data_IF_928187353106
#
_entry.id   IF_928187353106
#
_cell.length_a   1.000
_cell.length_b   1.000
_cell.length_c   1.000
_cell.angle_alpha   90.00
_cell.angle_beta   90.00
_cell.angle_gamma   90.00
#
_symmetry.space_group_name_H-M   'P 1'
#
loop_
_entity.id
_entity.type
_entity.pdbx_description
1 polymer ?
#
# COMPACT_ATOMS: atom_id res chain seq x y z
N UNK A 1 -46.44 3.25 2.86
CA UNK A 1 -44.97 2.55 1.96
C UNK A 1 -44.19 3.66 1.10
N UNK A 2 -44.74 5.01 0.45
CA UNK A 2 -43.82 5.63 0.05
C UNK A 2 -42.66 6.15 0.85
N UNK A 3 -43.18 6.43 2.14
CA UNK A 3 -42.64 7.62 3.00
C UNK A 3 -41.23 6.51 3.49
N UNK A 4 -41.77 5.60 3.70
CA UNK A 4 -40.35 3.78 3.97
C UNK A 4 -39.50 3.92 2.86
N UNK A 5 -39.88 4.04 1.82
CA UNK A 5 -39.02 3.79 0.67
C UNK A 5 -38.30 5.08 0.52
N UNK A 6 -38.65 6.34 0.59
CA UNK A 6 -37.85 7.28 0.69
C UNK A 6 -36.70 7.21 1.82
N UNK A 7 -37.23 6.82 3.10
CA UNK A 7 -36.57 7.38 4.36
C UNK A 7 -34.88 5.61 3.94
N UNK A 8 -35.14 4.68 3.10
CA UNK A 8 -34.49 3.84 3.13
C UNK A 8 -33.54 4.05 2.25
N UNK A 9 -33.83 4.70 0.79
CA UNK A 9 -33.02 5.21 -0.12
C UNK A 9 -32.21 6.46 0.54
N UNK A 10 -32.74 6.97 1.34
CA UNK A 10 -31.90 8.24 2.09
C UNK A 10 -30.80 7.71 2.74
N UNK A 11 -31.55 6.74 3.77
CA UNK A 11 -30.18 6.32 4.86
C UNK A 11 -29.24 5.09 3.57
N UNK A 12 -29.08 5.06 2.79
CA UNK A 12 -28.63 4.03 1.69
C UNK A 12 -27.21 5.17 1.39
N UNK A 13 -28.27 6.31 0.86
CA UNK A 13 -27.57 7.23 0.45
C UNK A 13 -26.23 8.23 1.47
N UNK A 14 -26.42 8.07 2.75
CA UNK A 14 -25.48 8.41 3.57
C UNK A 14 -24.18 7.43 3.85
N UNK A 15 -24.65 6.01 3.35
CA UNK A 15 -23.72 5.20 3.56
C UNK A 15 -23.01 4.80 2.45
N UNK A 16 -23.43 5.20 1.34
CA UNK A 16 -22.83 5.41 -0.05
C UNK A 16 -21.77 6.71 -0.06
N UNK A 17 -21.89 7.86 0.26
CA UNK A 17 -21.33 9.07 0.47
C UNK A 17 -20.13 8.25 1.48
N UNK A 18 -20.63 8.09 3.06
CA UNK A 18 -19.74 7.70 3.60
C UNK A 18 -18.72 6.21 3.00
N UNK A 19 -19.41 5.48 2.51
CA UNK A 19 -18.28 4.51 2.01
C UNK A 19 -17.01 4.61 0.56
N UNK A 20 -17.93 5.47 -0.61
CA UNK A 20 -17.17 6.24 -1.27
C UNK A 20 -15.87 6.98 -1.03
N UNK A 21 -16.01 7.73 0.21
CA UNK A 21 -14.70 8.61 0.84
C UNK A 21 -13.78 7.18 1.58
N UNK A 22 -14.59 5.89 2.08
CA UNK A 22 -13.91 4.62 2.34
C UNK A 22 -12.98 4.33 1.06
N UNK A 23 -13.65 4.13 -0.07
CA UNK A 23 -13.01 3.46 -1.72
C UNK A 23 -12.00 4.45 -2.11
N UNK A 24 -11.86 5.83 -1.66
CA UNK A 24 -11.14 6.49 -2.49
C UNK A 24 -10.02 6.34 -1.22
N UNK A 25 -9.93 6.40 -0.16
CA UNK A 25 -8.94 6.25 0.74
C UNK A 25 -8.21 4.79 0.58
N UNK A 26 -8.92 3.97 0.14
CA UNK A 26 -8.21 2.34 1.24
C UNK A 26 -8.70 1.68 -0.57
N UNK A 27 -8.53 1.93 -1.57
CA UNK A 27 -8.48 1.22 -2.90
C UNK A 27 -6.70 1.61 -3.41
N UNK A 28 -6.05 0.25 -3.79
CA UNK A 28 -4.49 0.01 -3.98
C UNK A 28 -4.28 0.96 -5.60
N UNK A 29 -5.88 0.81 -6.60
CA UNK A 29 -5.73 1.27 -7.84
C UNK A 29 -6.70 2.63 -7.97
N UNK A 30 -6.31 3.96 -8.86
CA UNK A 30 -7.05 4.62 -8.89
C UNK A 30 -8.60 4.65 -9.81
N UNK A 31 -8.31 3.43 -10.52
CA UNK A 31 -9.40 2.90 -11.06
C UNK A 31 -10.62 1.98 -10.83
N UNK A 32 -10.33 1.60 -9.67
CA UNK A 32 -11.29 0.76 -8.75
C UNK A 32 -11.75 1.66 -7.74
N UNK A 33 -11.13 2.53 -7.52
CA UNK A 33 -11.46 3.14 -6.60
C UNK A 33 -12.63 4.66 -7.04
N UNK A 34 -12.26 4.80 -7.92
CA UNK A 34 -13.43 5.74 -9.38
C UNK A 34 -14.71 4.65 -9.28
N UNK A 35 -14.19 3.28 -10.08
CA UNK A 35 -15.41 2.11 -9.82
C UNK A 35 -16.43 2.30 -8.65
N UNK A 36 -15.49 2.56 -7.48
CA UNK A 36 -16.72 2.19 -6.56
C UNK A 36 -16.96 3.55 -5.90
N UNK A 37 -16.42 4.56 -6.37
CA UNK A 37 -16.79 6.26 -5.84
C UNK A 37 -18.01 6.19 -6.45
N UNK A 38 -18.13 6.16 -7.59
CA UNK A 38 -18.99 6.39 -8.73
C UNK A 38 -20.61 5.39 -8.49
N UNK A 39 -20.07 4.45 -8.33
CA UNK A 39 -21.03 3.45 -8.00
C UNK A 39 -22.21 3.25 -6.43
N UNK A 40 -21.20 3.71 -5.74
CA UNK A 40 -21.65 4.21 -4.00
C UNK A 40 -22.45 5.50 -4.22
N UNK A 41 -22.23 6.11 -5.27
CA UNK A 41 -23.09 7.51 -5.29
C UNK A 41 -24.25 6.92 -5.91
N UNK A 42 -24.08 6.70 -6.95
CA UNK A 42 -24.92 6.56 -8.32
C UNK A 42 -26.48 5.61 -8.00
N UNK A 43 -26.09 4.32 -7.35
CA UNK A 43 -26.81 3.15 -6.93
C UNK A 43 -26.47 2.63 -5.58
N UNK A 44 -26.72 3.39 -4.89
CA UNK A 44 -26.24 2.97 -3.08
C UNK A 44 -26.70 1.52 -2.58
N UNK A 45 -28.36 1.51 -2.77
CA UNK A 45 -29.23 0.47 -2.56
C UNK A 45 -28.14 -0.76 -2.84
N UNK A 46 -27.81 -1.18 -3.86
CA UNK A 46 -26.92 -2.37 -4.11
C UNK A 46 -25.36 -1.94 -4.04
N UNK A 47 -24.69 -1.25 -4.03
CA UNK A 47 -23.27 -0.63 -4.18
C UNK A 47 -22.74 -0.66 -2.53
N UNK A 48 -23.59 -0.42 -1.97
CA UNK A 48 -22.98 -0.15 -1.04
C UNK A 48 -23.17 -1.63 -0.02
N UNK A 49 -23.84 -2.56 0.07
CA UNK A 49 -23.97 -3.89 0.45
C UNK A 49 -22.65 -4.59 -0.58
N UNK A 50 -22.07 -4.60 -1.88
CA UNK A 50 -21.74 -5.29 -2.41
C UNK A 50 -20.12 -4.68 -2.43
N UNK A 51 -19.65 -3.67 -1.60
CA UNK A 51 -18.69 -2.96 -1.30
C UNK A 51 -18.36 -3.15 -0.10
N UNK A 52 -19.03 -3.38 0.75
CA UNK A 52 -18.71 -3.87 2.16
C UNK A 52 -18.37 -5.65 2.11
N UNK A 53 -18.60 -6.32 1.17
CA UNK A 53 -18.43 -7.86 0.91
C UNK A 53 -17.36 -8.08 -0.04
N UNK A 54 -17.44 -7.05 -1.11
CA UNK A 54 -16.15 -7.36 -2.31
C UNK A 54 -15.08 -6.00 -2.40
N UNK A 55 -15.26 -5.06 -1.94
CA UNK A 55 -14.56 -3.72 -2.14
C UNK A 55 -13.57 -3.27 -1.57
N UNK A 56 -13.79 -3.81 0.06
CA UNK A 56 -12.79 -3.61 1.20
C UNK A 56 -11.32 -4.37 0.97
N UNK A 57 -10.40 -3.71 0.67
CA UNK A 57 -9.62 -4.32 0.31
C UNK A 57 -8.89 -4.51 1.81
N UNK A 58 -8.94 -5.73 2.33
CA UNK A 58 -8.11 -6.57 3.18
C UNK A 58 -7.24 -6.45 3.34
N UNK A 59 -6.13 -5.90 3.56
CA UNK A 59 -4.81 -5.50 3.28
C UNK A 59 -3.98 -5.27 4.66
N UNK A 60 -4.85 -4.93 5.37
CA UNK A 60 -4.38 -4.72 6.87
C UNK A 60 -3.24 -5.77 7.17
N UNK A 61 -3.54 -7.31 7.17
CA UNK A 61 -2.82 -8.15 7.27
C UNK A 61 -1.15 -7.93 7.86
N UNK A 62 -0.54 -7.59 6.62
CA UNK A 62 0.78 -7.47 6.79
C UNK A 62 1.36 -6.71 8.02
N UNK A 63 0.64 -5.87 8.46
CA UNK A 63 0.96 -5.48 9.96
C UNK A 63 1.22 -6.02 10.99
N UNK A 64 0.16 -7.50 10.78
CA UNK A 64 0.42 -8.26 11.86
C UNK A 64 1.06 -9.60 11.58
N UNK A 65 1.96 -9.67 10.49
CA UNK A 65 2.09 -10.83 9.86
C UNK A 65 3.94 -10.83 10.62
N UNK A 66 4.22 -9.04 10.63
CA UNK A 66 5.26 -8.97 11.44
C UNK A 66 5.42 -9.06 12.57
N UNK A 67 4.37 -9.28 13.63
CA UNK A 67 4.41 -9.68 15.19
C UNK A 67 4.92 -10.67 15.29
N UNK A 68 4.13 -11.85 13.95
CA UNK A 68 4.08 -13.52 14.39
C UNK A 68 5.19 -13.77 13.14
N UNK A 69 6.38 -12.94 13.18
CA UNK A 69 7.11 -13.79 11.96
C UNK A 69 7.73 -14.94 12.63
N UNK A 70 7.57 -16.11 11.56
CA UNK A 70 8.26 -17.39 12.34
C UNK A 70 9.43 -17.60 12.33
N UNK A 71 10.35 -17.94 13.32
CA UNK A 71 11.51 -18.30 13.65
C UNK A 71 12.36 -18.31 12.41
N UNK A 72 11.52 -19.22 11.45
CA UNK A 72 12.55 -19.91 9.78
C UNK A 72 12.62 -18.45 9.39
N UNK A 73 11.91 -17.51 8.94
CA UNK A 73 12.03 -16.09 8.41
C UNK A 73 12.97 -15.26 8.74
N UNK A 74 12.72 -15.49 10.24
CA UNK A 74 14.17 -14.64 10.55
C UNK A 74 15.58 -15.14 10.73
N UNK A 75 15.22 -16.19 10.49
CA UNK A 75 16.83 -16.94 9.88
C UNK A 75 17.18 -16.49 9.00
N UNK A 76 16.06 -16.54 7.79
CA UNK A 76 16.57 -16.48 6.64
C UNK A 76 16.98 -15.33 6.21
N UNK A 77 16.01 -13.88 7.03
CA UNK A 77 16.18 -12.45 6.94
C UNK A 77 17.71 -12.21 7.46
N UNK A 78 18.28 -12.94 8.40
CA UNK A 78 19.63 -12.62 8.95
C UNK A 78 20.44 -13.63 8.49
N UNK A 79 20.48 -14.52 7.57
CA UNK A 79 21.61 -14.70 6.16
C UNK A 79 21.66 -13.90 5.43
N UNK A 80 20.27 -13.28 5.25
CA UNK A 80 20.28 -12.55 3.74
C UNK A 80 21.00 -11.35 4.49
N UNK A 81 20.77 -10.56 5.02
CA UNK A 81 21.84 -9.56 5.81
C UNK A 81 22.69 -9.79 6.13
N UNK A 82 23.22 -11.01 6.48
CA UNK A 82 25.18 -11.27 6.41
C UNK A 82 25.65 -11.22 5.49
N UNK A 83 24.99 -11.97 4.57
CA UNK A 83 25.47 -12.13 2.39
C UNK A 83 25.37 -10.23 2.40
N UNK A 84 24.98 -9.47 2.90
CA UNK A 84 25.02 -8.19 2.50
C UNK A 84 26.12 -7.57 3.61
N UNK A 85 26.74 -7.79 4.48
CA UNK A 85 27.81 -7.21 5.70
C UNK A 85 29.07 -6.83 4.63
N UNK A 86 29.69 -7.43 3.66
CA UNK A 86 30.68 -7.07 2.86
C UNK A 86 30.86 -6.05 1.92
N UNK A 87 29.10 -5.52 1.94
CA UNK A 87 29.03 -4.38 0.84
C UNK A 87 28.18 -3.20 1.71
N UNK A 88 28.19 -3.62 3.11
CA UNK A 88 28.22 -2.71 3.70
C UNK A 88 28.74 -1.26 4.03
N UNK A 89 28.16 -0.29 3.84
CA UNK A 89 28.88 1.15 4.41
C UNK A 89 29.48 1.13 5.52
N UNK A 90 30.63 0.93 5.58
CA UNK A 90 31.34 1.74 6.55
C UNK A 90 31.39 2.85 7.15
N UNK A 91 30.50 3.10 8.57
CA UNK A 91 30.49 4.77 8.65
C UNK A 91 29.70 5.59 7.99
N UNK A 92 28.37 5.18 8.29
CA UNK A 92 27.15 6.35 7.77
C UNK A 92 26.94 7.61 8.84
N UNK A 93 28.07 7.71 9.35
CA UNK A 93 28.32 8.47 11.12
C UNK A 93 27.93 10.30 10.20
N UNK A 94 28.07 10.35 8.76
CA UNK A 94 27.93 11.86 8.76
C UNK A 94 26.81 12.53 9.02
N UNK A 95 25.86 11.87 8.56
CA UNK A 95 24.27 12.15 8.27
C UNK A 95 22.96 11.19 9.37
N UNK A 96 22.68 12.28 10.44
CA UNK A 96 21.39 11.58 10.65
C UNK A 96 20.72 10.89 9.60
N UNK A 97 20.43 11.57 8.43
CA UNK A 97 19.36 11.05 7.78
C UNK A 97 19.56 9.35 7.30
N UNK A 98 21.00 9.03 7.01
CA UNK A 98 21.09 7.67 6.85
C UNK A 98 20.93 6.80 7.88
N UNK A 99 21.33 7.00 9.02
CA UNK A 99 20.77 6.06 10.28
C UNK A 99 19.53 6.46 10.86
N UNK A 100 18.54 7.13 10.41
CA UNK A 100 17.03 6.78 10.16
C UNK A 100 17.05 6.02 9.36
N UNK A 101 17.07 6.18 7.64
CA UNK A 101 16.89 5.35 6.99
C UNK A 101 17.23 3.61 6.84
N UNK A 102 18.53 3.42 7.77
CA UNK A 102 18.78 2.02 7.62
C UNK A 102 18.21 1.58 9.19
N UNK A 103 18.06 2.05 9.58
CA UNK A 103 16.80 1.71 11.45
C UNK A 103 15.40 1.31 10.68
N UNK A 104 14.86 2.50 9.93
CA UNK A 104 13.53 2.35 9.06
C UNK A 104 13.77 0.98 7.97
N UNK A 105 14.35 1.13 7.01
CA UNK A 105 14.42 -0.38 6.24
C UNK A 105 15.12 -1.45 6.94
N UNK A 106 15.14 -1.61 8.21
CA UNK A 106 15.91 -2.33 8.53
C UNK A 106 17.69 -3.39 8.20
N UNK A 107 18.05 -2.34 7.04
CA UNK A 107 18.86 -3.11 6.25
C UNK A 107 20.22 -2.36 6.58
N UNK A 108 21.34 -2.45 6.25
CA UNK A 108 22.97 -1.16 6.19
C UNK A 108 22.31 -0.61 4.78
N UNK A 109 22.82 0.34 4.53
CA UNK A 109 23.63 1.07 3.22
C UNK A 109 24.71 -0.26 2.65
N UNK A 110 24.21 -0.22 1.14
CA UNK A 110 25.17 -1.30 0.49
C UNK A 110 26.28 -0.10 -0.73
N UNK A 111 27.78 -0.59 -1.00
CA UNK A 111 27.92 0.10 -1.84
C UNK A 111 28.36 -1.08 -2.98
N UNK A 112 29.24 -0.70 -4.24
CA UNK A 112 29.12 -1.34 -5.22
C UNK A 112 28.02 -1.96 -6.48
N UNK A 113 27.21 -0.65 -6.19
CA UNK A 113 25.76 -0.79 -7.30
C UNK A 113 26.54 -0.06 -8.02
N UNK A 114 26.79 -0.69 -9.51
CA UNK A 114 26.23 0.45 -10.72
C UNK A 114 25.29 0.66 -11.45
N UNK A 115 25.47 2.21 -11.17
CA UNK A 115 24.62 3.30 -11.59
C UNK A 115 24.94 3.64 -13.29
N UNK A 116 23.84 4.05 -14.34
CA UNK A 116 24.14 4.46 -15.00
C UNK A 116 23.27 5.66 -15.41
N UNK A 117 23.15 7.40 -15.04
CA UNK A 117 22.30 7.90 -15.71
C UNK A 117 21.69 7.85 -16.60
N UNK A 118 20.24 7.73 -16.57
CA UNK A 118 19.14 7.61 -17.97
C UNK A 118 18.84 9.00 -17.76
N UNK A 119 18.87 10.06 -19.12
CA UNK A 119 18.69 11.47 -19.42
C UNK A 119 17.32 10.98 -20.04
N UNK A 120 15.72 11.58 -19.88
CA UNK A 120 15.33 11.77 -20.47
C UNK A 120 14.61 10.65 -20.90
N UNK A 121 13.27 10.43 -21.54
CA UNK A 121 12.98 9.15 -21.54
C UNK A 121 13.23 8.07 -22.47
N UNK A 122 14.33 8.66 -23.66
CA UNK A 122 14.62 7.66 -24.72
C UNK A 122 15.63 6.92 -24.32
N UNK A 123 16.64 7.54 -23.27
CA UNK A 123 17.66 6.81 -23.09
C UNK A 123 16.70 5.80 -21.81
N UNK A 124 15.83 5.47 -21.67
CA UNK A 124 14.87 4.76 -20.51
C UNK A 124 14.65 3.63 -21.49
N UNK A 125 13.89 3.90 -22.54
CA UNK A 125 13.00 2.87 -23.67
C UNK A 125 14.33 2.06 -24.33
N UNK A 126 15.27 2.73 -24.38
CA UNK A 126 16.64 1.69 -25.26
C UNK A 126 17.05 0.74 -24.39
N UNK A 127 17.22 0.71 -22.85
CA UNK A 127 17.84 0.59 -21.90
C UNK A 127 16.90 -1.10 -21.35
N UNK A 128 15.89 -1.35 -21.80
CA UNK A 128 14.34 -2.31 -21.49
C UNK A 128 14.46 -2.88 -22.62
#
# INVERSE_FOLDING_TARGET
MVEILVGAYLFFQVLGVISSVHAILSTRTPQGAIAWAISLITIPIISVPAYWVLGRSKFDGYVNTWRDIPRDIEQEMETIIQGMLPYAVENSINFPEYEAATRLARSPLLRGNNVQLLVDGRATYDSI
#
